data_IF_654938798248
#
_entry.id   IF_654938798248
#
_cell.length_a   1.000
_cell.length_b   1.000
_cell.length_c   1.000
_cell.angle_alpha   90.00
_cell.angle_beta   90.00
_cell.angle_gamma   90.00
#
_symmetry.space_group_name_H-M   'P 1'
#
loop_
_entity.id
_entity.type
_entity.pdbx_description
1 polymer ?
#
# COMPACT_ATOMS: atom_id res chain seq x y z
N UNK A 1 24.18 26.57 15.56
CA UNK A 1 24.60 25.38 14.82
C UNK A 1 26.00 25.23 15.46
N UNK A 2 27.17 25.67 15.71
CA UNK A 2 28.79 25.21 15.96
C UNK A 2 28.66 24.70 17.50
N UNK A 3 27.79 25.19 18.48
CA UNK A 3 27.99 24.59 20.01
C UNK A 3 27.25 22.80 20.68
N UNK A 4 26.48 22.63 19.19
CA UNK A 4 25.60 21.38 19.07
C UNK A 4 27.22 20.02 18.81
N UNK A 5 27.73 20.88 17.36
CA UNK A 5 28.73 20.00 16.99
C UNK A 5 29.81 19.44 18.12
N UNK A 6 30.27 20.74 18.84
CA UNK A 6 31.43 20.40 19.66
C UNK A 6 30.92 19.83 20.89
N UNK A 7 29.42 19.74 21.11
CA UNK A 7 28.99 18.65 21.94
C UNK A 7 28.92 17.47 22.21
N UNK A 8 28.57 16.99 21.02
CA UNK A 8 28.53 15.50 19.86
C UNK A 8 29.99 15.15 20.04
N UNK A 9 30.77 15.97 19.38
CA UNK A 9 32.75 15.78 19.16
C UNK A 9 33.04 15.30 21.12
N UNK A 10 32.59 16.16 21.78
CA UNK A 10 33.31 16.28 23.36
C UNK A 10 33.17 14.62 24.02
N UNK A 11 31.60 14.14 23.77
CA UNK A 11 30.96 12.86 24.31
C UNK A 11 31.20 11.19 23.35
N UNK A 12 32.06 11.89 22.42
CA UNK A 12 32.65 10.10 22.18
C UNK A 12 31.39 9.87 21.40
N UNK A 13 30.42 10.53 20.67
CA UNK A 13 28.80 9.51 20.40
C UNK A 13 28.83 9.35 18.78
N UNK A 14 29.54 9.95 18.11
CA UNK A 14 29.58 9.73 17.00
C UNK A 14 29.96 8.10 16.51
N UNK A 15 30.82 7.57 17.41
CA UNK A 15 31.25 6.03 16.78
C UNK A 15 30.23 5.16 16.66
N UNK A 16 29.28 5.29 18.09
CA UNK A 16 28.14 3.73 17.79
C UNK A 16 26.88 4.93 16.72
N UNK A 17 27.20 5.91 16.71
CA UNK A 17 26.03 6.36 15.32
C UNK A 17 27.04 5.86 13.73
N UNK A 18 28.05 5.83 13.71
CA UNK A 18 28.81 5.69 12.95
C UNK A 18 28.11 3.88 12.32
N UNK A 19 29.01 3.23 13.23
CA UNK A 19 28.78 2.17 13.92
C UNK A 19 27.33 1.18 13.55
N UNK A 20 26.75 2.09 13.93
CA UNK A 20 24.94 1.66 13.57
C UNK A 20 24.72 1.73 12.15
N UNK A 21 24.85 2.97 11.60
CA UNK A 21 24.56 3.39 10.40
C UNK A 21 25.39 2.62 9.48
N UNK A 22 26.51 1.83 9.73
CA UNK A 22 27.24 1.25 8.84
C UNK A 22 26.44 -0.12 8.58
N UNK A 23 26.05 -0.53 9.74
CA UNK A 23 25.12 -1.70 10.08
C UNK A 23 23.93 -2.09 9.54
N UNK A 24 23.61 -0.99 9.41
CA UNK A 24 22.08 -0.78 8.93
C UNK A 24 22.40 -0.57 7.55
N UNK A 25 23.10 -0.26 6.72
CA UNK A 25 23.97 -0.01 5.74
C UNK A 25 24.01 -1.76 5.01
N UNK A 26 24.82 -1.96 6.04
CA UNK A 26 24.92 -3.91 4.94
C UNK A 26 24.22 -4.50 5.06
N UNK A 27 23.04 -4.31 6.29
CA UNK A 27 21.64 -4.87 6.17
C UNK A 27 20.84 -4.65 5.02
N UNK A 28 20.64 -3.55 4.71
CA UNK A 28 19.98 -3.22 3.57
C UNK A 28 20.35 -3.76 2.72
N UNK A 29 21.73 -3.52 2.14
CA UNK A 29 22.36 -4.20 0.75
C UNK A 29 22.04 -6.11 0.95
N UNK A 30 21.98 -6.59 2.29
CA UNK A 30 22.19 -8.18 2.11
C UNK A 30 20.45 -8.30 1.45
N UNK A 31 19.96 -7.59 2.19
CA UNK A 31 18.30 -8.27 1.83
C UNK A 31 18.35 -7.87 0.57
N UNK A 32 18.75 -6.30 0.23
CA UNK A 32 18.00 -6.04 -1.44
C UNK A 32 18.61 -7.35 -2.19
N UNK A 33 19.78 -8.25 -1.69
CA UNK A 33 19.91 -9.11 -2.69
C UNK A 33 19.56 -11.01 -2.57
N UNK A 34 19.21 -11.01 -0.77
CA UNK A 34 18.66 -12.29 -0.17
C UNK A 34 16.90 -12.13 -0.89
N UNK A 35 16.50 -11.13 -0.48
CA UNK A 35 15.03 -11.21 -0.61
C UNK A 35 14.32 -11.48 -2.08
N UNK A 36 14.80 -10.76 -3.24
CA UNK A 36 14.58 -10.64 -4.60
C UNK A 36 14.85 -12.32 -5.38
N UNK A 37 16.42 -12.71 -4.62
CA UNK A 37 17.12 -13.87 -4.53
C UNK A 37 15.93 -15.46 -4.33
N UNK A 38 14.96 -15.19 -2.94
CA UNK A 38 14.38 -16.25 -2.30
C UNK A 38 12.98 -16.05 -3.11
N UNK A 39 12.69 -14.84 -3.72
CA UNK A 39 11.32 -14.46 -4.06
C UNK A 39 10.58 -14.40 -2.49
N UNK A 40 11.11 -13.91 -1.61
CA UNK A 40 10.25 -12.86 -1.10
C UNK A 40 9.18 -12.32 -0.80
N UNK A 41 8.56 -12.20 -0.58
CA UNK A 41 7.09 -10.94 -0.33
C UNK A 41 7.99 -9.14 0.09
N UNK A 42 7.76 -8.48 -0.78
CA UNK A 42 8.27 -7.07 -0.59
C UNK A 42 7.91 -6.52 0.84
N UNK A 43 7.01 -7.07 1.49
CA UNK A 43 6.44 -5.96 2.78
C UNK A 43 7.43 -6.23 3.64
N UNK A 44 8.26 -7.41 3.66
CA UNK A 44 9.65 -7.94 4.38
C UNK A 44 10.67 -6.95 4.71
N UNK A 45 10.98 -5.95 3.42
CA UNK A 45 11.51 -4.88 3.28
C UNK A 45 11.39 -3.90 3.90
N UNK A 46 10.05 -3.35 4.51
CA UNK A 46 9.33 -1.93 5.16
C UNK A 46 9.75 -2.87 6.05
N UNK A 47 9.16 -4.12 6.33
CA UNK A 47 9.72 -4.74 8.10
C UNK A 47 10.98 -4.08 8.60
N UNK A 48 11.88 -4.59 7.76
CA UNK A 48 13.72 -4.47 8.00
C UNK A 48 13.85 -2.74 8.26
N UNK A 49 12.96 -1.94 7.34
CA UNK A 49 13.61 -0.59 7.71
C UNK A 49 12.92 0.02 8.79
N UNK A 50 11.81 -0.73 9.51
CA UNK A 50 11.09 -0.22 10.08
C UNK A 50 11.92 -0.25 12.01
N UNK A 51 12.37 -1.98 11.77
CA UNK A 51 13.21 -1.97 12.65
C UNK A 51 14.96 -1.29 12.83
N UNK A 52 15.08 -0.90 11.60
CA UNK A 52 16.27 -0.01 11.51
C UNK A 52 15.76 1.55 12.24
N UNK A 53 14.45 1.99 11.94
CA UNK A 53 14.25 3.06 12.10
C UNK A 53 14.09 3.41 13.99
N UNK A 54 13.40 1.74 14.35
CA UNK A 54 12.68 1.82 15.91
C UNK A 54 14.33 1.58 16.66
N UNK A 55 15.45 0.92 15.92
CA UNK A 55 16.87 0.46 16.43
C UNK A 55 17.48 1.60 16.91
N UNK A 56 17.63 3.00 16.08
CA UNK A 56 18.22 4.06 16.29
C UNK A 56 17.77 5.34 17.34
N UNK A 57 16.93 5.52 17.72
CA UNK A 57 16.45 5.87 19.50
C UNK A 57 17.38 5.09 20.34
N UNK A 58 16.89 3.35 20.33
CA UNK A 58 17.25 2.78 21.06
C UNK A 58 18.95 3.24 21.88
N UNK A 59 19.33 2.85 19.80
CA UNK A 59 21.24 2.88 19.93
C UNK A 59 21.63 4.25 20.62
N UNK A 60 20.66 5.37 20.07
CA UNK A 60 20.94 6.74 20.76
C UNK A 60 20.97 6.27 22.21
N UNK A 61 19.75 6.31 22.94
CA UNK A 61 19.46 5.90 24.37
C UNK A 61 20.73 5.28 24.99
N UNK A 62 20.95 4.18 24.37
CA UNK A 62 22.05 3.52 25.42
C UNK A 62 23.56 3.89 25.36
N UNK A 63 24.04 5.19 24.37
CA UNK A 63 25.00 5.63 23.46
C UNK A 63 25.14 6.79 24.70
N UNK A 64 23.85 7.76 25.00
CA UNK A 64 23.63 8.35 25.77
C UNK A 64 23.71 8.15 27.48
N UNK A 65 23.30 7.04 28.01
CA UNK A 65 23.61 6.18 29.30
C UNK A 65 24.50 5.66 29.66
N UNK A 66 25.73 4.72 28.44
CA UNK A 66 27.07 4.28 28.93
C UNK A 66 27.87 4.98 28.22
N UNK A 67 28.44 5.80 28.51
CA UNK A 67 29.51 6.54 28.64
C UNK A 67 30.70 5.42 28.75
N UNK A 68 30.86 4.66 27.44
CA UNK A 68 31.91 3.38 27.07
C UNK A 68 33.34 4.21 27.25
N UNK A 69 33.91 4.53 28.52
CA UNK A 69 35.08 4.39 27.93
C UNK A 69 36.16 3.20 28.16
N UNK A 70 37.25 3.26 27.22
CA UNK A 70 38.10 2.10 26.73
C UNK A 70 38.95 1.18 28.38
N UNK A 71 38.46 1.85 29.68
CA UNK A 71 38.91 1.64 30.43
C UNK A 71 38.25 0.19 31.43
N UNK A 72 36.93 -0.44 30.98
CA UNK A 72 36.04 -1.39 31.55
C UNK A 72 35.22 -0.53 32.59
N UNK A 73 34.48 -1.34 33.02
CA UNK A 73 33.46 -0.58 33.54
C UNK A 73 33.91 -0.28 35.20
N UNK A 74 33.99 1.31 35.39
CA UNK A 74 34.35 1.41 36.77
C UNK A 74 32.89 1.97 37.23
N UNK A 75 32.21 1.68 38.44
CA UNK A 75 31.29 2.53 39.62
C UNK A 75 31.94 3.62 39.94
N UNK A 76 31.04 4.92 39.93
CA UNK A 76 31.93 6.08 40.38
C UNK A 76 31.87 5.77 42.28
N UNK A 77 33.66 5.31 42.18
CA UNK A 77 34.23 5.48 43.62
C UNK A 77 33.78 6.93 44.17
N UNK A 78 33.07 6.92 45.04
CA UNK A 78 32.94 7.81 46.13
C UNK A 78 33.89 7.93 47.30
N UNK A 79 34.36 8.36 47.64
CA UNK A 79 35.96 8.69 48.60
C UNK A 79 36.87 9.34 47.96
N UNK A 80 37.63 10.67 48.12
CA UNK A 80 37.90 10.71 49.81
C UNK A 80 37.90 12.34 49.15
N UNK A 81 37.26 13.36 49.77
CA UNK A 81 37.38 14.47 51.00
C UNK A 81 36.76 15.43 51.01
N UNK A 82 36.21 15.24 52.69
CA UNK A 82 35.45 16.00 53.86
C UNK A 82 35.90 16.72 54.78
N UNK A 83 34.97 17.15 55.44
CA UNK A 83 33.65 17.80 55.53
C UNK A 83 34.07 19.74 55.88
N UNK A 84 32.95 20.35 56.33
CA UNK A 84 31.62 20.62 56.15
C UNK A 84 30.80 21.89 55.89
N UNK A 85 29.32 21.38 54.97
CA UNK A 85 28.67 22.03 55.61
C UNK A 85 26.35 21.56 54.94
N UNK A 86 26.23 21.38 55.52
CA UNK A 86 24.74 21.06 55.53
C UNK A 86 23.49 20.87 54.05
N UNK A 87 22.79 20.05 54.51
CA UNK A 87 21.37 19.91 53.72
C UNK A 87 20.77 19.37 52.54
N UNK A 88 20.23 18.10 52.94
CA UNK A 88 19.16 17.58 51.72
C UNK A 88 19.19 17.56 50.16
N UNK A 89 18.47 16.09 50.06
CA UNK A 89 17.52 16.22 48.95
C UNK A 89 18.33 15.60 47.93
N UNK A 90 18.27 13.98 47.61
CA UNK A 90 18.43 13.21 46.66
C UNK A 90 17.68 13.67 45.59
N UNK A 91 17.97 14.80 44.63
CA UNK A 91 16.87 14.87 43.68
C UNK A 91 18.04 13.91 42.35
N UNK A 92 17.89 12.74 42.24
CA UNK A 92 17.86 12.10 40.79
C UNK A 92 17.60 13.01 40.05
N UNK A 93 18.09 13.30 38.81
CA UNK A 93 17.14 14.44 38.08
C UNK A 93 16.27 13.80 36.81
N UNK A 94 14.52 13.67 37.52
CA UNK A 94 13.78 13.57 36.84
C UNK A 94 13.87 14.44 35.35
N UNK A 95 14.92 15.13 35.11
CA UNK A 95 14.37 16.64 34.15
C UNK A 95 14.81 15.75 32.61
N UNK A 96 15.08 14.54 32.32
CA UNK A 96 15.96 14.04 31.39
C UNK A 96 15.46 12.77 30.46
N UNK A 97 14.12 12.54 31.39
CA UNK A 97 13.06 10.85 30.81
C UNK A 97 12.08 11.72 29.41
N UNK A 98 12.13 13.11 29.46
CA UNK A 98 11.13 12.95 28.88
C UNK A 98 11.23 14.03 27.10
N UNK A 99 12.34 14.15 27.15
CA UNK A 99 12.48 14.10 25.25
C UNK A 99 13.14 12.95 24.78
N UNK A 100 13.03 11.61 25.57
CA UNK A 100 12.98 10.23 24.80
C UNK A 100 11.89 9.86 24.63
N UNK A 101 11.16 9.78 25.52
CA UNK A 101 9.81 9.42 24.91
C UNK A 101 8.97 10.32 23.78
N UNK A 102 9.13 11.55 24.05
CA UNK A 102 8.84 12.75 22.69
C UNK A 102 9.33 12.47 21.17
N UNK A 103 10.22 12.03 21.26
CA UNK A 103 11.00 11.73 19.96
C UNK A 103 10.24 10.20 19.59
N UNK A 104 10.08 8.75 20.37
CA UNK A 104 9.40 7.77 19.95
C UNK A 104 8.32 7.82 19.41
N UNK A 105 7.07 8.92 20.48
CA UNK A 105 6.17 9.33 20.08
C UNK A 105 5.73 9.75 18.74
N UNK A 106 6.52 10.85 17.79
CA UNK A 106 6.78 11.38 17.04
C UNK A 106 7.02 10.68 15.88
N UNK A 107 8.24 9.43 16.06
CA UNK A 107 8.57 8.40 15.07
C UNK A 107 7.27 7.20 14.75
N UNK A 108 6.99 7.08 15.92
CA UNK A 108 5.54 6.33 15.79
C UNK A 108 4.34 7.17 15.39
N UNK A 109 4.20 7.98 15.64
CA UNK A 109 3.24 8.98 14.80
C UNK A 109 3.29 8.99 13.58
N UNK A 110 4.11 9.39 13.34
CA UNK A 110 4.73 9.72 11.67
C UNK A 110 4.20 8.24 10.54
N UNK A 111 5.12 7.52 11.56
CA UNK A 111 4.76 5.67 11.20
C UNK A 111 3.63 5.14 11.39
N UNK A 112 2.76 6.09 11.41
CA UNK A 112 1.14 5.50 11.54
C UNK A 112 0.49 6.44 10.83
N UNK A 113 0.34 7.68 10.50
CA UNK A 113 0.51 8.18 9.61
C UNK A 113 0.65 7.30 8.27
N UNK A 114 1.89 7.31 8.18
CA UNK A 114 2.60 7.02 7.06
C UNK A 114 1.73 5.78 6.38
N UNK A 115 1.31 4.86 7.35
CA UNK A 115 1.25 3.48 6.98
C UNK A 115 -0.22 3.41 6.90
N UNK A 116 -1.31 4.92 7.52
CA UNK A 116 -2.04 4.66 7.24
C UNK A 116 -2.84 5.76 6.21
N UNK A 117 -2.11 6.00 5.70
CA UNK A 117 -2.01 7.36 4.67
C UNK A 117 -1.54 5.96 2.96
N UNK A 118 -0.85 4.94 3.13
CA UNK A 118 -0.17 4.22 2.26
C UNK A 118 -1.12 3.07 2.14
N UNK A 119 -1.80 2.20 3.36
CA UNK A 119 -2.52 1.35 2.93
C UNK A 119 -3.62 1.07 2.37
N UNK A 120 -4.33 2.40 2.04
CA UNK A 120 -5.53 2.05 0.94
C UNK A 120 -5.28 1.99 -0.67
N UNK A 121 -3.30 1.76 -1.34
CA UNK A 121 -3.42 1.84 -2.67
C UNK A 121 -2.44 0.18 -2.86
N UNK A 122 -1.57 -0.01 -1.50
CA UNK A 122 -0.72 -0.84 -2.30
C UNK A 122 -1.27 -2.23 -2.08
N UNK A 123 -2.18 -2.65 -1.08
CA UNK A 123 -2.87 -3.99 -1.24
C UNK A 123 -3.81 -5.01 -2.34
N UNK A 124 -3.47 -4.19 -3.71
CA UNK A 124 -4.09 -4.66 -4.79
C UNK A 124 -3.50 -5.62 -5.59
N UNK A 125 -2.01 -5.52 -5.29
CA UNK A 125 -1.09 -6.12 -6.13
C UNK A 125 -0.70 -7.86 -5.25
N UNK A 126 -0.66 -7.76 -4.14
CA UNK A 126 -0.22 -8.95 -3.59
C UNK A 126 -1.13 -9.97 -3.30
N UNK A 127 -2.56 -9.57 -3.40
CA UNK A 127 -3.28 -10.76 -3.27
C UNK A 127 -3.36 -11.74 -4.43
N UNK A 128 -3.37 -10.94 -5.95
CA UNK A 128 -2.57 -11.71 -6.77
C UNK A 128 -1.94 -13.07 -7.11
N UNK A 129 -0.72 -12.86 -6.47
CA UNK A 129 -0.12 -13.90 -6.55
C UNK A 129 0.08 -14.88 -5.04
N UNK A 130 -1.02 -14.86 -4.46
CA UNK A 130 -1.54 -15.49 -3.31
C UNK A 130 -2.95 -16.45 -3.31
N UNK A 131 -3.34 -16.03 -4.86
CA UNK A 131 -3.76 -17.15 -5.13
C UNK A 131 -5.82 -16.92 -4.50
N UNK A 132 -5.46 -15.09 -3.68
CA UNK A 132 -6.90 -14.72 -3.68
C UNK A 132 -7.84 -14.10 -4.93
N UNK A 133 -8.98 -14.66 -5.47
CA UNK A 133 -9.37 -14.34 -6.57
C UNK A 133 -10.40 -12.73 -6.42
N UNK A 134 -9.59 -12.06 -7.19
CA UNK A 134 -10.16 -10.75 -7.13
C UNK A 134 -11.96 -11.04 -7.66
N UNK A 135 -12.75 -10.05 -7.25
CA UNK A 135 -13.81 -9.94 -6.86
C UNK A 135 -14.43 -8.97 -8.05
N UNK A 136 -15.30 -9.63 -9.20
CA UNK A 136 -15.52 -9.08 -10.56
C UNK A 136 -17.02 -9.05 -10.72
N UNK A 137 -17.85 -7.34 -10.84
CA UNK A 137 -18.74 -8.16 -11.64
C UNK A 137 -18.95 -6.91 -12.89
N UNK A 138 -19.93 -6.94 -13.63
CA UNK A 138 -20.08 -7.00 -15.37
C UNK A 138 -21.65 -6.41 -15.40
N UNK A 139 -21.80 -4.86 -15.26
CA UNK A 139 -22.52 -3.98 -15.47
C UNK A 139 -23.41 -4.26 -16.73
N UNK A 140 -24.63 -4.24 -16.97
CA UNK A 140 -25.60 -4.09 -18.47
C UNK A 140 -24.91 -2.91 -18.95
N UNK A 141 -24.29 -2.83 -20.30
CA UNK A 141 -24.23 -2.03 -21.06
C UNK A 141 -25.05 -0.64 -21.11
N UNK A 142 -24.65 0.08 -20.92
CA UNK A 142 -26.13 1.47 -21.18
C UNK A 142 -25.91 1.80 -22.89
N UNK A 143 -27.30 1.98 -23.28
CA UNK A 143 -27.59 2.05 -24.77
C UNK A 143 -27.99 3.74 -24.35
N UNK A 144 -26.90 4.20 -25.41
CA UNK A 144 -26.85 5.94 -25.07
C UNK A 144 -27.92 6.40 -26.45
N UNK A 145 -28.07 5.63 -26.95
CA UNK A 145 -29.26 5.80 -28.09
C UNK A 145 -30.64 5.25 -27.89
N UNK A 146 -31.57 5.48 -29.02
CA UNK A 146 -32.77 5.12 -28.60
C UNK A 146 -33.42 4.09 -29.53
N UNK A 147 -32.09 3.05 -29.88
CA UNK A 147 -32.08 2.05 -30.99
C UNK A 147 -32.42 0.63 -30.32
N UNK A 148 -33.28 0.05 -29.78
CA UNK A 148 -33.16 -1.13 -29.50
C UNK A 148 -32.34 -2.50 -29.74
N UNK A 149 -31.99 -2.51 -31.00
CA UNK A 149 -30.68 -3.38 -31.20
C UNK A 149 -29.24 -2.93 -30.27
N UNK A 150 -29.49 -1.96 -30.47
CA UNK A 150 -28.10 -1.59 -29.34
C UNK A 150 -28.37 -2.25 -27.79
N UNK A 151 -29.77 -2.23 -27.41
CA UNK A 151 -30.07 -3.15 -26.40
C UNK A 151 -29.80 -4.50 -26.01
N UNK A 152 -29.89 -4.97 -26.98
CA UNK A 152 -29.20 -6.80 -27.27
C UNK A 152 -28.00 -7.29 -27.49
N UNK A 153 -27.62 -5.95 -28.39
CA UNK A 153 -25.77 -6.02 -28.34
C UNK A 153 -25.19 -5.71 -27.11
N UNK A 154 -25.30 -4.56 -26.36
CA UNK A 154 -24.90 -4.46 -24.72
C UNK A 154 -25.42 -5.79 -23.74
N UNK A 155 -26.45 -6.05 -24.00
CA UNK A 155 -26.60 -7.78 -23.32
C UNK A 155 -26.17 -8.60 -23.55
N UNK A 156 -25.70 -8.68 -24.95
CA UNK A 156 -24.99 -9.79 -25.07
C UNK A 156 -23.56 -9.96 -24.97
N UNK A 157 -22.71 -8.30 -25.62
CA UNK A 157 -21.68 -8.33 -25.06
C UNK A 157 -21.42 -8.06 -23.48
N UNK A 158 -22.01 -8.19 -22.77
CA UNK A 158 -22.06 -8.31 -21.05
C UNK A 158 -21.95 -9.27 -20.72
N UNK A 159 -22.50 -10.61 -21.53
CA UNK A 159 -22.76 -11.69 -21.25
C UNK A 159 -21.57 -12.71 -21.80
N UNK A 160 -21.21 -12.20 -23.05
CA UNK A 160 -19.68 -12.52 -23.36
C UNK A 160 -18.62 -12.20 -22.57
N UNK A 161 -18.35 -11.14 -21.78
CA UNK A 161 -17.56 -10.73 -20.95
C UNK A 161 -17.63 -11.47 -19.79
N UNK A 162 -18.70 -11.08 -19.42
CA UNK A 162 -18.90 -12.15 -17.98
C UNK A 162 -18.96 -13.73 -17.99
N UNK A 163 -19.19 -14.44 -19.19
CA UNK A 163 -18.71 -15.76 -19.45
C UNK A 163 -17.47 -16.15 -19.68
N UNK A 164 -16.36 -15.02 -20.54
CA UNK A 164 -14.82 -15.35 -20.99
C UNK A 164 -14.34 -14.95 -19.63
N UNK A 165 -14.43 -13.89 -18.94
CA UNK A 165 -13.60 -13.21 -17.32
C UNK A 165 -13.61 -14.22 -16.92
N UNK A 166 -14.98 -15.60 -16.33
CA UNK A 166 -15.49 -16.50 -15.16
C UNK A 166 -14.53 -17.17 -16.05
N UNK A 167 -14.21 -17.63 -16.95
CA UNK A 167 -12.89 -18.86 -17.32
C UNK A 167 -11.71 -18.70 -16.39
N UNK A 168 -11.61 -17.53 -16.00
CA UNK A 168 -10.24 -16.97 -15.62
C UNK A 168 -9.82 -17.32 -14.11
N UNK A 169 -9.29 -18.23 -13.37
CA UNK A 169 -9.20 -18.96 -12.33
C UNK A 169 -8.78 -17.98 -11.30
N UNK A 170 -8.43 -16.55 -11.89
CA UNK A 170 -8.08 -15.93 -10.80
C UNK A 170 -9.24 -14.94 -10.24
N UNK A 171 -9.93 -14.66 -11.35
CA UNK A 171 -11.39 -14.12 -10.81
C UNK A 171 -12.09 -14.43 -10.20
N UNK A 172 -13.54 -13.97 -9.02
CA UNK A 172 -14.55 -14.34 -9.00
C UNK A 172 -15.48 -13.30 -9.83
N UNK A 173 -16.25 -13.86 -10.13
CA UNK A 173 -17.52 -13.26 -11.46
C UNK A 173 -18.58 -13.46 -10.87
N UNK A 174 -18.83 -11.94 -10.39
CA UNK A 174 -20.43 -12.05 -10.19
C UNK A 174 -21.45 -12.43 -10.85
N UNK A 175 -22.36 -13.25 -10.54
CA UNK A 175 -23.81 -13.70 -11.03
C UNK A 175 -24.22 -12.37 -12.40
N UNK A 176 -25.16 -12.15 -12.87
CA UNK A 176 -25.86 -11.55 -13.64
C UNK A 176 -26.78 -10.96 -12.78
N UNK A 177 -27.77 -11.59 -11.71
CA UNK A 177 -28.56 -10.96 -10.77
C UNK A 177 -27.91 -10.00 -9.95
N UNK A 178 -26.24 -10.46 -9.23
CA UNK A 178 -25.96 -9.37 -8.24
C UNK A 178 -25.48 -8.55 -9.12
N UNK A 179 -24.95 -8.10 -10.30
CA UNK A 179 -24.60 -7.08 -11.50
C UNK A 179 -25.52 -6.33 -11.24
N UNK A 180 -26.80 -6.79 -11.77
CA UNK A 180 -28.30 -5.88 -11.82
C UNK A 180 -28.55 -4.87 -10.45
N UNK A 181 -28.77 -6.14 -9.85
CA UNK A 181 -28.62 -4.90 -8.42
C UNK A 181 -27.49 -4.19 -8.07
N UNK A 182 -26.42 -4.06 -8.33
CA UNK A 182 -25.55 -3.51 -8.51
C UNK A 182 -25.66 -1.91 -8.79
N UNK A 183 -26.13 -2.24 -10.18
CA UNK A 183 -26.34 -1.06 -11.18
C UNK A 183 -27.45 -0.57 -10.71
N UNK A 184 -28.56 -0.87 -9.78
CA UNK A 184 -29.36 -0.01 -9.26
C UNK A 184 -28.76 0.71 -7.59
N UNK A 185 -27.54 -0.02 -7.27
CA UNK A 185 -26.91 0.65 -6.12
C UNK A 185 -26.30 1.76 -5.61
N UNK A 186 -25.71 2.04 -7.46
CA UNK A 186 -24.88 3.15 -7.67
C UNK A 186 -25.55 4.13 -6.99
N UNK A 187 -26.76 4.18 -7.06
CA UNK A 187 -28.07 5.49 -6.86
C UNK A 187 -28.35 5.16 -5.38
N UNK A 188 -28.06 4.39 -4.46
CA UNK A 188 -28.17 4.76 -2.88
C UNK A 188 -28.47 3.63 -2.34
N UNK A 189 -29.01 2.63 -2.62
CA UNK A 189 -29.22 1.50 -1.88
C UNK A 189 -28.55 -0.05 -2.30
N UNK A 190 -28.03 -0.60 -1.13
CA UNK A 190 -27.13 -1.94 -0.38
C UNK A 190 -25.69 -1.58 -0.53
N UNK A 191 -25.06 -0.82 0.21
CA UNK A 191 -23.87 -0.39 0.27
C UNK A 191 -23.33 -2.40 0.79
N UNK A 192 -23.87 -3.04 0.90
CA UNK A 192 -23.31 -4.79 1.50
C UNK A 192 -22.34 -5.18 0.22
N UNK A 193 -23.23 -5.06 -0.86
CA UNK A 193 -23.23 -5.75 -2.01
C UNK A 193 -22.12 -5.27 -2.61
N UNK A 194 -21.65 -3.87 -3.00
CA UNK A 194 -20.69 -2.93 -3.23
C UNK A 194 -19.53 -3.48 -2.60
N UNK A 195 -19.65 -3.65 -1.22
CA UNK A 195 -17.98 -3.66 0.09
C UNK A 195 -17.38 -5.15 -0.27
N UNK A 196 -17.89 -5.82 -0.98
CA UNK A 196 -17.28 -7.38 -0.95
C UNK A 196 -16.98 -7.22 -2.29
N UNK A 197 -16.83 -6.14 -3.11
CA UNK A 197 -16.50 -6.33 -4.82
C UNK A 197 -15.14 -5.35 -4.51
N UNK A 198 -14.24 -5.80 -5.82
CA UNK A 198 -12.89 -4.94 -5.55
C UNK A 198 -13.21 -4.01 -7.00
N UNK A 199 -13.62 -4.61 -8.06
CA UNK A 199 -14.10 -3.90 -9.13
C UNK A 199 -15.10 -4.09 -10.14
N UNK A 200 -15.43 -3.14 -10.86
CA UNK A 200 -16.46 -3.50 -11.47
C UNK A 200 -16.43 -3.01 -12.81
N UNK A 201 -17.25 -3.62 -13.98
CA UNK A 201 -17.22 -3.10 -15.49
C UNK A 201 -18.59 -2.69 -15.89
N UNK A 202 -17.92 -1.05 -16.16
CA UNK A 202 -19.01 -0.32 -16.76
C UNK A 202 -18.93 -0.01 -18.20
N UNK A 203 -19.99 -0.29 -18.77
CA UNK A 203 -20.04 0.03 -20.23
C UNK A 203 -20.91 0.67 -20.78
N UNK A 204 -20.86 1.74 -22.13
CA UNK A 204 -21.71 2.68 -22.51
C UNK A 204 -21.91 2.15 -24.40
N UNK A 205 -22.93 1.92 -25.11
CA UNK A 205 -23.14 1.92 -26.52
C UNK A 205 -23.29 3.21 -27.01
N UNK A 206 -22.76 3.52 -27.99
CA UNK A 206 -23.50 4.91 -28.71
C UNK A 206 -23.52 4.47 -30.56
N UNK A 207 -24.17 4.37 -30.99
CA UNK A 207 -24.31 4.60 -32.68
C UNK A 207 -24.30 5.74 -33.29
N UNK A 208 -23.65 5.95 -34.46
CA UNK A 208 -23.68 6.99 -35.04
C UNK A 208 -23.70 6.80 -36.48
N UNK A 209 -24.64 6.99 -37.52
CA UNK A 209 -24.73 6.27 -39.13
C UNK A 209 -24.72 4.70 -38.92
N UNK A 210 -23.80 3.93 -39.36
CA UNK A 210 -23.49 2.87 -39.61
C UNK A 210 -22.25 2.60 -38.48
N UNK A 211 -21.89 3.40 -37.64
CA UNK A 211 -20.52 2.77 -36.86
C UNK A 211 -20.91 2.54 -35.50
N UNK A 212 -21.21 1.98 -34.38
CA UNK A 212 -21.32 1.77 -33.57
C UNK A 212 -20.00 1.66 -32.42
N UNK A 213 -20.11 2.67 -31.19
CA UNK A 213 -19.35 2.85 -30.40
C UNK A 213 -19.29 2.11 -29.04
N UNK A 214 -18.67 1.58 -28.10
CA UNK A 214 -18.44 0.93 -27.31
C UNK A 214 -16.96 1.61 -26.64
N UNK A 215 -17.56 1.94 -25.29
CA UNK A 215 -16.65 2.57 -24.16
C UNK A 215 -16.67 1.73 -22.92
N UNK A 216 -15.81 1.16 -22.52
CA UNK A 216 -16.01 0.00 -21.47
C UNK A 216 -14.65 0.75 -20.55
N UNK A 217 -15.29 0.87 -19.11
CA UNK A 217 -14.07 1.40 -18.33
C UNK A 217 -14.57 0.21 -16.97
N UNK A 218 -13.37 0.27 -16.24
CA UNK A 218 -13.18 -0.78 -15.12
C UNK A 218 -13.14 0.11 -14.17
N UNK A 219 -14.03 0.15 -13.04
CA UNK A 219 -13.77 1.26 -12.00
C UNK A 219 -13.43 0.33 -11.11
N UNK A 220 -12.84 0.82 -9.72
CA UNK A 220 -12.47 0.20 -8.62
C UNK A 220 -14.04 0.68 -7.65
N UNK A 221 -14.17 -0.92 -7.15
CA UNK A 221 -15.63 -0.51 -6.28
C UNK A 221 -15.39 0.00 -4.92
N UNK A 222 -14.17 0.66 -4.52
CA UNK A 222 -13.95 0.67 -2.78
C UNK A 222 -14.06 2.61 -3.00
N UNK A 223 -13.35 3.23 -3.88
CA UNK A 223 -12.80 4.23 -3.96
C UNK A 223 -13.89 4.71 -5.34
N UNK A 224 -14.42 4.30 -5.72
CA UNK A 224 -15.25 4.55 -7.24
C UNK A 224 -14.40 5.85 -8.08
N UNK A 225 -13.21 5.21 -7.90
CA UNK A 225 -12.01 5.70 -9.35
C UNK A 225 -12.01 4.80 -10.79
N UNK A 226 -12.06 5.35 -11.71
CA UNK A 226 -11.71 4.58 -13.23
C UNK A 226 -10.35 4.52 -13.22
N UNK A 227 -9.87 2.97 -12.98
CA UNK A 227 -8.87 2.71 -13.01
C UNK A 227 -8.30 2.47 -14.66
N UNK A 228 -9.33 2.13 -15.82
CA UNK A 228 -8.86 1.80 -16.88
C UNK A 228 -10.51 2.14 -17.75
N UNK A 229 -9.86 2.95 -18.87
CA UNK A 229 -10.65 3.16 -20.05
C UNK A 229 -10.75 3.19 -21.18
N UNK A 230 -11.38 2.59 -22.34
CA UNK A 230 -11.13 1.78 -23.40
C UNK A 230 -12.52 2.26 -24.61
N UNK A 231 -12.24 2.69 -25.95
CA UNK A 231 -13.09 3.15 -26.68
C UNK A 231 -12.81 2.20 -27.77
N UNK A 232 -14.17 1.88 -28.53
CA UNK A 232 -13.48 0.64 -29.28
C UNK A 232 -15.10 1.56 -30.37
N UNK A 233 -14.18 1.45 -31.82
CA UNK A 233 -15.58 2.08 -32.72
C UNK A 233 -15.74 0.73 -33.76
N UNK A 234 -16.83 0.53 -34.38
CA UNK A 234 -17.09 -0.82 -35.17
C UNK A 234 -18.26 -0.32 -36.32
N UNK A 235 -17.77 -1.15 -37.50
CA UNK A 235 -18.87 -1.15 -38.41
C UNK A 235 -19.13 -2.65 -38.02
N UNK A 236 -20.53 -2.51 -38.67
CA UNK A 236 -21.64 -4.07 -38.27
C UNK A 236 -20.48 -5.44 -38.87
N UNK A 237 -19.57 -5.31 -40.13
CA UNK A 237 -18.96 -6.31 -40.61
C UNK A 237 -18.10 -6.59 -39.43
N UNK A 238 -17.34 -6.00 -38.51
CA UNK A 238 -16.23 -6.05 -37.52
C UNK A 238 -16.69 -6.23 -36.45
N UNK A 239 -17.40 -7.05 -35.94
CA UNK A 239 -18.03 -6.79 -34.68
C UNK A 239 -17.18 -8.12 -34.25
N UNK A 240 -16.76 -9.20 -34.66
CA UNK A 240 -16.67 -10.34 -33.95
C UNK A 240 -14.85 -10.59 -33.41
N UNK A 241 -14.23 -9.38 -34.27
CA UNK A 241 -12.74 -8.96 -34.02
C UNK A 241 -12.50 -8.57 -32.93
N UNK A 242 -13.26 -7.39 -32.59
CA UNK A 242 -12.92 -6.94 -31.23
C UNK A 242 -13.71 -7.27 -30.02
N UNK A 243 -13.72 -8.52 -29.85
CA UNK A 243 -14.20 -9.38 -28.20
C UNK A 243 -13.06 -9.94 -28.14
N UNK A 244 -12.19 -10.56 -28.67
CA UNK A 244 -11.28 -11.17 -28.08
C UNK A 244 -10.32 -9.49 -28.06
N UNK A 245 -10.19 -8.92 -28.91
CA UNK A 245 -9.27 -7.32 -28.54
C UNK A 245 -9.49 -6.71 -27.04
N UNK A 246 -10.80 -6.64 -27.07
CA UNK A 246 -11.40 -6.03 -25.54
C UNK A 246 -11.06 -6.58 -24.14
N UNK A 247 -11.42 -8.36 -24.78
CA UNK A 247 -11.06 -9.07 -23.50
C UNK A 247 -9.35 -9.44 -23.47
N UNK A 248 -8.28 -9.18 -24.04
CA UNK A 248 -7.32 -9.19 -24.11
C UNK A 248 -6.83 -8.04 -23.12
N UNK A 249 -7.37 -6.68 -23.39
CA UNK A 249 -7.31 -5.09 -23.14
C UNK A 249 -6.97 -5.55 -21.65
N UNK A 250 -8.71 -6.07 -21.14
CA UNK A 250 -9.41 -6.36 -19.80
C UNK A 250 -7.97 -6.92 -19.31
N UNK A 251 -8.08 -8.11 -19.80
CA UNK A 251 -7.55 -8.80 -18.92
C UNK A 251 -5.83 -8.47 -18.23
N UNK A 252 -5.29 -7.80 -19.36
CA UNK A 252 -3.56 -7.11 -19.42
C UNK A 252 -3.69 -6.36 -18.36
N UNK A 253 -5.03 -4.76 -18.39
CA UNK A 253 -5.15 -4.19 -17.36
C UNK A 253 -5.41 -4.69 -15.79
N UNK A 254 -6.00 -5.72 -15.61
CA UNK A 254 -6.20 -6.46 -14.11
C UNK A 254 -5.21 -7.38 -13.85
N UNK A 255 -3.91 -7.16 -14.69
CA UNK A 255 -2.93 -7.98 -14.34
C UNK A 255 -3.33 -9.28 -13.97
N UNK A 256 -4.15 -10.05 -14.98
CA UNK A 256 -4.70 -11.06 -14.97
C UNK A 256 -4.04 -12.23 -16.38
N UNK A 257 -2.77 -12.59 -16.25
CA UNK A 257 -2.26 -13.53 -17.54
C UNK A 257 -2.93 -14.73 -17.45
N UNK A 258 -3.32 -14.93 -18.56
CA UNK A 258 -3.82 -16.74 -19.05
C UNK A 258 -3.02 -17.99 -18.88
#
# INVERSE_FOLDING_TARGET
MLKLYNEFKRRKMFRPIVAYASAAFVLMQVSQVVIPALHIPEWIMSLIVFFIVLGFPITFFFAWVYDITPEGIKKTSLESQDPPKTTKDSHVSKKIILPATGLLTIIGGAFWIWYSLGAVSVGSGLDLQMGIKKSIAILNFENLTRNIENDYFGSALTEVLRTSLAKLSKLDVKSRTISAKLSNSVTGETEDIASNLDYYIEGTISQVAEERNVNISIINARNQSMEWSGKYTFSEDEIMQYQDTILNNITQKLNIHY
#
